data_IF_071311516196
#
_entry.id   IF_071311516196
#
_cell.length_a   1.000
_cell.length_b   1.000
_cell.length_c   1.000
_cell.angle_alpha   90.00
_cell.angle_beta   90.00
_cell.angle_gamma   90.00
#
_symmetry.space_group_name_H-M   'P 1'
#
loop_
_entity.id
_entity.type
_entity.pdbx_description
1 polymer ?
#
# COMPACT_ATOMS: atom_id res chain seq x y z
N UNK A 1 3.16 -2.44 -17.64
CA UNK A 1 3.56 -3.39 -17.67
C UNK A 1 5.18 -2.64 -18.00
N UNK A 2 6.29 -3.35 -17.00
CA UNK A 2 7.50 -3.16 -17.08
C UNK A 2 8.14 -2.98 -19.00
N UNK A 3 9.46 -2.18 -18.73
CA UNK A 3 10.10 -1.95 -19.80
C UNK A 3 11.72 -2.44 -19.25
N UNK A 4 12.44 -2.87 -19.67
CA UNK A 4 14.05 -2.99 -19.31
C UNK A 4 15.13 -3.38 -21.17
N UNK A 5 15.82 -1.72 -20.89
CA UNK A 5 16.14 -1.81 -22.23
C UNK A 5 18.03 -1.69 -21.83
N UNK A 6 18.94 -2.44 -22.14
CA UNK A 6 20.24 -2.45 -21.77
C UNK A 6 21.21 -2.52 -23.03
N UNK A 7 22.12 -1.38 -23.24
CA UNK A 7 23.42 -1.37 -24.27
C UNK A 7 24.73 -1.72 -23.61
N UNK A 8 24.48 -2.56 -22.81
CA UNK A 8 25.83 -2.44 -21.93
C UNK A 8 26.02 -4.61 -21.21
N UNK A 9 26.70 -5.02 -22.17
CA UNK A 9 27.15 -6.27 -21.68
C UNK A 9 26.89 -6.93 -20.39
N UNK A 10 27.88 -5.91 -19.31
CA UNK A 10 28.29 -6.14 -18.19
C UNK A 10 26.76 -6.22 -16.98
N UNK A 11 25.95 -5.32 -17.22
CA UNK A 11 24.58 -5.11 -16.67
C UNK A 11 24.02 -6.13 -15.77
N UNK A 12 23.26 -6.03 -14.72
CA UNK A 12 22.67 -7.14 -14.12
C UNK A 12 21.41 -5.96 -13.51
N UNK A 13 20.20 -6.07 -13.91
CA UNK A 13 18.72 -5.93 -13.44
C UNK A 13 17.89 -7.71 -13.14
N UNK A 14 17.38 -6.96 -12.10
CA UNK A 14 16.38 -7.48 -11.22
C UNK A 14 14.83 -6.44 -11.54
N UNK A 15 13.94 -7.09 -11.47
CA UNK A 15 12.71 -6.59 -11.35
C UNK A 15 11.66 -7.97 -10.48
N UNK A 16 10.66 -7.26 -9.78
CA UNK A 16 9.59 -7.74 -9.13
C UNK A 16 8.72 -7.00 -9.29
N UNK A 17 7.31 -8.06 -8.86
CA UNK A 17 6.19 -7.12 -9.24
C UNK A 17 5.07 -8.08 -8.61
N UNK A 18 4.25 -8.00 -8.11
CA UNK A 18 3.26 -8.32 -6.70
C UNK A 18 1.79 -7.89 -7.27
N UNK A 19 0.87 -8.54 -6.85
CA UNK A 19 -0.36 -8.10 -6.85
C UNK A 19 -1.18 -9.02 -5.79
N UNK A 20 -1.66 -8.08 -4.94
CA UNK A 20 -2.55 -8.65 -3.56
C UNK A 20 -3.62 -7.77 -3.54
N UNK A 21 -4.53 -8.78 -2.89
CA UNK A 21 -6.08 -8.45 -2.29
C UNK A 21 -5.59 -8.51 -1.36
N UNK A 22 -6.68 -7.44 -0.75
CA UNK A 22 -6.89 -7.44 1.04
C UNK A 22 -7.82 -8.80 1.38
N UNK A 23 -7.10 -9.53 2.10
CA UNK A 23 -7.47 -11.04 2.89
C UNK A 23 -8.70 -10.83 3.87
N UNK A 24 -9.93 -11.85 3.13
CA UNK A 24 -11.37 -11.48 4.36
C UNK A 24 -10.67 -11.98 5.79
N UNK A 25 -10.21 -12.83 5.60
CA UNK A 25 -9.54 -12.91 7.20
C UNK A 25 -9.19 -12.25 7.91
N UNK A 26 -8.13 -11.28 7.54
CA UNK A 26 -7.26 -10.08 8.23
C UNK A 26 -8.81 -9.40 8.69
N UNK A 27 -9.21 -8.92 6.99
CA UNK A 27 -10.32 -7.87 7.81
C UNK A 27 -11.56 -8.83 8.80
N UNK A 28 -12.15 -9.75 9.18
CA UNK A 28 -12.73 -10.23 9.64
C UNK A 28 -12.44 -10.62 11.23
N UNK A 29 -10.68 -10.52 11.18
CA UNK A 29 -10.24 -10.41 12.72
C UNK A 29 -9.95 -8.61 12.96
N UNK A 30 -9.35 -8.37 11.93
CA UNK A 30 -9.88 -6.84 12.71
C UNK A 30 -11.00 -6.38 12.95
N UNK A 31 -12.25 -6.49 12.80
CA UNK A 31 -13.71 -6.22 12.38
C UNK A 31 -14.18 -6.91 13.99
N UNK A 32 -14.10 -8.15 14.37
CA UNK A 32 -14.01 -8.50 15.84
C UNK A 32 -13.11 -8.30 17.14
N UNK A 33 -12.12 -7.43 16.77
CA UNK A 33 -11.47 -6.64 17.36
C UNK A 33 -11.85 -4.82 17.93
N UNK A 34 -13.03 -4.81 17.12
CA UNK A 34 -14.13 -3.23 16.90
C UNK A 34 -13.59 -2.35 16.69
N UNK A 35 -12.93 -2.91 15.03
CA UNK A 35 -12.46 -1.94 13.95
C UNK A 35 -14.17 -1.83 13.12
N UNK A 36 -14.20 -0.36 12.41
CA UNK A 36 -14.97 -0.87 11.24
C UNK A 36 -14.23 -1.12 10.47
N UNK A 37 -15.17 -1.68 9.56
CA UNK A 37 -14.60 -2.09 8.36
C UNK A 37 -13.82 -1.28 7.34
N UNK A 38 -13.76 -0.06 7.42
CA UNK A 38 -12.84 1.30 6.82
C UNK A 38 -11.44 1.28 7.58
N UNK A 39 -12.16 1.07 8.86
CA UNK A 39 -10.87 1.11 9.71
C UNK A 39 -10.06 0.11 9.38
N UNK A 40 -10.23 -0.82 8.88
CA UNK A 40 -9.38 -2.69 9.29
C UNK A 40 -9.10 -2.60 7.40
N UNK A 41 -10.03 -1.50 6.51
CA UNK A 41 -9.49 -1.70 5.32
C UNK A 41 -8.07 -0.21 5.17
N UNK A 42 -8.26 0.84 5.79
CA UNK A 42 -7.28 1.33 5.90
C UNK A 42 -5.68 1.44 7.07
N UNK A 43 -5.93 0.33 7.63
CA UNK A 43 -4.90 -0.25 8.88
C UNK A 43 -4.38 -1.25 7.59
N UNK A 44 -4.68 -2.11 6.73
CA UNK A 44 -4.33 -2.95 5.92
C UNK A 44 -3.55 -2.10 4.58
N UNK A 45 -4.19 -1.59 3.97
CA UNK A 45 -3.00 -0.19 3.00
C UNK A 45 -2.31 0.19 3.14
N UNK A 46 -2.13 1.04 5.04
CA UNK A 46 -1.38 1.61 5.62
C UNK A 46 -0.18 0.93 5.70
N UNK A 47 -0.60 -0.34 6.18
CA UNK A 47 1.18 -1.32 6.34
C UNK A 47 1.38 -1.56 4.85
N UNK A 48 0.64 -1.95 3.79
CA UNK A 48 1.17 -2.03 2.18
C UNK A 48 2.00 -0.76 2.02
N UNK A 49 1.53 0.55 2.11
CA UNK A 49 2.35 1.46 1.85
C UNK A 49 3.55 2.10 2.89
N UNK A 50 4.00 1.46 3.87
CA UNK A 50 4.39 1.94 4.90
C UNK A 50 5.86 1.96 4.16
N UNK A 51 6.75 0.97 4.15
CA UNK A 51 7.73 1.48 3.34
C UNK A 51 8.29 2.27 2.41
N UNK A 52 7.18 3.10 1.90
CA UNK A 52 7.20 3.95 0.75
C UNK A 52 7.20 5.20 1.44
N UNK A 53 6.07 5.66 2.30
CA UNK A 53 5.76 6.65 3.23
C UNK A 53 7.05 6.83 4.20
N UNK A 54 7.88 5.83 4.28
CA UNK A 54 8.65 6.28 5.38
C UNK A 54 10.24 6.89 4.40
N UNK A 55 10.04 6.20 2.98
CA UNK A 55 11.05 7.28 2.26
C UNK A 55 10.73 8.80 2.41
N UNK A 56 9.63 9.27 2.41
CA UNK A 56 9.08 10.77 1.84
C UNK A 56 9.58 11.26 3.15
N UNK A 57 9.73 12.79 3.13
CA UNK A 57 9.64 13.72 4.02
C UNK A 57 8.72 13.50 4.95
N UNK A 58 9.19 13.64 6.70
CA UNK A 58 7.97 13.92 7.47
C UNK A 58 6.63 14.46 7.09
N UNK A 59 6.79 16.05 6.74
CA UNK A 59 5.66 16.70 6.33
C UNK A 59 4.96 16.15 5.07
N UNK A 60 5.49 15.46 3.88
CA UNK A 60 4.73 14.66 3.56
C UNK A 60 4.60 13.29 2.96
N UNK A 61 4.84 12.66 4.64
CA UNK A 61 4.46 11.64 4.80
C UNK A 61 3.07 11.57 5.94
N UNK A 62 2.90 12.45 6.24
CA UNK A 62 1.61 13.13 7.00
C UNK A 62 0.78 13.50 6.17
N UNK A 63 0.58 13.86 5.14
CA UNK A 63 -0.06 14.60 4.28
C UNK A 63 -0.71 13.47 3.24
N UNK A 64 0.36 12.70 3.09
CA UNK A 64 -0.05 11.41 1.59
C UNK A 64 -1.02 10.87 2.48
N UNK A 65 -0.40 9.99 3.72
CA UNK A 65 -1.35 9.11 4.67
C UNK A 65 -2.99 9.81 5.22
N UNK A 66 -3.21 11.12 4.90
CA UNK A 66 -4.67 11.84 5.13
C UNK A 66 -5.23 11.47 3.59
N UNK A 67 -4.68 11.59 2.34
CA UNK A 67 -5.26 11.77 1.10
C UNK A 67 -5.68 10.15 0.91
N UNK A 68 -4.54 9.27 1.06
CA UNK A 68 -4.87 7.81 0.91
C UNK A 68 -6.00 7.22 1.95
N UNK A 69 -6.18 7.64 3.41
CA UNK A 69 -7.21 7.49 4.26
C UNK A 69 -8.85 8.07 3.49
N UNK A 70 -9.04 9.22 3.11
CA UNK A 70 -9.75 10.02 2.45
C UNK A 70 -9.86 9.25 1.27
N UNK A 71 -9.34 8.40 -0.11
CA UNK A 71 -9.56 8.12 -0.93
C UNK A 71 -10.44 6.88 -0.59
N UNK A 72 -9.87 6.40 0.67
CA UNK A 72 -10.61 4.54 0.85
C UNK A 72 -12.01 4.84 1.46
N UNK A 73 -11.94 5.91 1.88
CA UNK A 73 -13.76 6.28 2.62
C UNK A 73 -14.33 6.41 1.88
N UNK A 74 -14.81 6.61 0.70
CA UNK A 74 -15.52 6.43 -0.35
C UNK A 74 -15.16 5.75 -1.91
N UNK A 75 -14.09 4.98 -1.87
CA UNK A 75 -13.99 3.57 -2.89
C UNK A 75 -14.23 2.37 -2.51
N UNK A 76 -14.54 2.25 -0.95
CA UNK A 76 -14.95 1.13 -0.63
C UNK A 76 -16.59 0.87 -0.32
N UNK A 77 -17.13 0.53 -1.80
CA UNK A 77 -18.87 0.45 -1.47
C UNK A 77 -19.25 1.01 -2.89
#
# INVERSE_FOLDING_TARGET
MPYIEAKNSSAVFEHEATTSKISEDVLFYCIQRGLSQEEAVGLVVNGFVKDVLQQLPMEFAVEAQKLISISLEGSVG
#
